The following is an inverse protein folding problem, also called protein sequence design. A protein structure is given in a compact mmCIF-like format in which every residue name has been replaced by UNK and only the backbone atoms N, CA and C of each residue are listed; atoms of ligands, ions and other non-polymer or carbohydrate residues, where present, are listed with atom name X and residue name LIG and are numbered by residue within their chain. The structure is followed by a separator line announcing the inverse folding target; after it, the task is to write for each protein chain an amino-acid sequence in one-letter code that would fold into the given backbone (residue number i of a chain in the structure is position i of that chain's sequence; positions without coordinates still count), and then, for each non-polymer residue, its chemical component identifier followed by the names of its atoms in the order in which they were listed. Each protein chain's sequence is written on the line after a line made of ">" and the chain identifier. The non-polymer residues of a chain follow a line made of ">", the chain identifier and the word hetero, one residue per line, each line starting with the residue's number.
data_IF_911067322345
#
_entry.id   IF_911067322345
#
_cell.length_a   1.000
_cell.length_b   1.000
_cell.length_c   1.000
_cell.angle_alpha   90.00
_cell.angle_beta   90.00
_cell.angle_gamma   90.00
#
_symmetry.space_group_name_H-M   'P 1'
#
loop_
_entity.id
_entity.type
_entity.pdbx_description
1 polymer ?
#
# COMPACT_ATOMS: atom_id res chain seq x y z
N UNK A 1 -7.98 -53.18 16.93
CA UNK A 1 -9.67 -53.41 16.21
C UNK A 1 -9.80 -52.14 16.02
N UNK A 2 -9.70 -51.23 16.66
CA UNK A 2 -10.22 -50.01 16.63
C UNK A 2 -9.53 -48.78 14.92
N UNK A 3 -8.48 -50.01 14.61
CA UNK A 3 -7.44 -49.41 13.73
C UNK A 3 -8.40 -49.75 12.47
N UNK A 4 -8.48 -51.23 12.32
CA UNK A 4 -8.66 -52.42 10.89
C UNK A 4 -10.11 -51.32 10.61
N UNK A 5 -10.88 -51.15 11.40
CA UNK A 5 -12.18 -50.62 11.09
C UNK A 5 -12.10 -49.19 10.36
N UNK A 6 -11.00 -48.39 9.93
CA UNK A 6 -11.17 -46.97 9.61
C UNK A 6 -10.19 -47.81 8.42
N UNK A 7 -9.51 -48.69 8.20
CA UNK A 7 -8.34 -48.85 6.88
C UNK A 7 -9.73 -49.30 6.06
N UNK A 8 -10.74 -50.29 6.48
CA UNK A 8 -11.19 -51.13 5.64
C UNK A 8 -12.21 -49.81 5.04
N UNK A 9 -13.15 -48.88 5.88
CA UNK A 9 -13.90 -48.13 5.59
C UNK A 9 -13.17 -46.96 4.45
N UNK A 10 -12.20 -46.41 4.92
CA UNK A 10 -11.32 -45.59 3.65
C UNK A 10 -10.59 -46.45 2.25
N UNK A 11 -10.64 -47.89 2.56
CA UNK A 11 -10.70 -48.63 1.06
C UNK A 11 -11.96 -48.57 0.37
N UNK A 12 -12.74 -48.53 1.29
CA UNK A 12 -14.46 -48.80 0.32
C UNK A 12 -14.59 -46.90 -0.18
N UNK A 13 -13.97 -46.18 0.25
CA UNK A 13 -14.54 -44.65 0.42
C UNK A 13 -14.00 -44.80 -1.08
N UNK A 14 -12.03 -45.08 -1.45
CA UNK A 14 -11.33 -45.01 -2.15
C UNK A 14 -11.61 -45.60 -2.99
N UNK A 15 -12.44 -46.93 -3.26
CA UNK A 15 -12.93 -47.27 -4.65
C UNK A 15 -14.18 -47.17 -5.12
N UNK A 16 -15.16 -46.85 -4.05
CA UNK A 16 -16.51 -45.70 -4.80
C UNK A 16 -15.74 -44.44 -5.27
N UNK A 17 -15.38 -43.80 -5.14
CA UNK A 17 -14.14 -42.26 -5.88
C UNK A 17 -13.76 -42.72 -7.24
N UNK A 18 -12.64 -44.14 -6.91
CA UNK A 18 -12.16 -44.85 -8.08
C UNK A 18 -13.15 -44.79 -9.20
N UNK A 19 -14.28 -45.32 -8.91
CA UNK A 19 -15.69 -45.89 -9.89
C UNK A 19 -16.08 -44.64 -10.81
N UNK A 20 -16.19 -43.49 -9.57
CA UNK A 20 -16.83 -42.51 -10.18
C UNK A 20 -15.78 -41.86 -11.03
N UNK A 21 -14.24 -41.86 -10.89
CA UNK A 21 -13.77 -41.28 -11.22
C UNK A 21 -13.27 -42.03 -13.07
N UNK A 22 -13.71 -43.02 -13.35
CA UNK A 22 -13.53 -43.71 -14.07
C UNK A 22 -14.49 -43.75 -14.97
N UNK A 23 -15.92 -43.62 -14.57
CA UNK A 23 -16.92 -42.91 -15.39
C UNK A 23 -17.42 -41.56 -15.62
N UNK A 24 -16.37 -40.93 -15.31
CA UNK A 24 -16.26 -39.44 -16.11
C UNK A 24 -17.21 -38.52 -15.31
N UNK A 25 -17.59 -39.03 -14.43
CA UNK A 25 -18.85 -38.18 -12.96
C UNK A 25 -17.44 -37.34 -12.03
N UNK A 26 -16.70 -36.74 -13.09
CA UNK A 26 -16.32 -35.81 -11.90
C UNK A 26 -16.68 -34.95 -11.08
N UNK A 27 -17.95 -34.06 -11.51
CA UNK A 27 -18.40 -33.18 -10.67
C UNK A 27 -18.98 -34.01 -9.16
N UNK A 28 -19.45 -34.65 -9.65
CA UNK A 28 -19.94 -35.77 -8.57
C UNK A 28 -19.47 -36.59 -7.56
N UNK A 29 -17.98 -37.18 -8.44
CA UNK A 29 -16.93 -37.62 -7.38
C UNK A 29 -16.46 -36.35 -7.17
N UNK A 30 -16.24 -35.01 -7.24
CA UNK A 30 -15.69 -33.69 -6.03
C UNK A 30 -16.74 -33.66 -4.58
N UNK A 31 -18.23 -33.65 -5.33
CA UNK A 31 -19.00 -33.63 -4.33
C UNK A 31 -19.12 -34.85 -3.20
N UNK A 32 -18.79 -36.03 -3.23
CA UNK A 32 -18.60 -37.24 -2.88
C UNK A 32 -17.66 -36.86 -1.60
N UNK A 33 -16.59 -36.72 -2.34
CA UNK A 33 -14.90 -36.57 -1.95
C UNK A 33 -14.96 -35.07 -0.93
N UNK A 34 -15.88 -34.43 -1.09
CA UNK A 34 -16.33 -33.19 0.14
C UNK A 34 -16.71 -33.88 0.81
N UNK A 35 -17.86 -34.33 0.73
CA UNK A 35 -18.94 -34.71 1.77
C UNK A 35 -18.26 -35.96 2.38
N UNK A 36 -17.40 -36.96 1.72
CA UNK A 36 -16.85 -37.78 2.61
C UNK A 36 -15.66 -37.00 3.60
N UNK A 37 -15.49 -36.06 3.33
CA UNK A 37 -13.63 -34.92 3.99
C UNK A 37 -12.43 -35.48 3.54
N UNK A 38 -12.31 -36.61 2.19
CA UNK A 38 -11.42 -37.13 2.11
C UNK A 38 -10.08 -35.75 1.60
N UNK A 39 -8.98 -35.80 2.39
CA UNK A 39 -8.15 -35.18 2.59
C UNK A 39 -7.45 -35.65 1.03
N UNK A 40 -7.40 -36.72 0.21
CA UNK A 40 -6.41 -36.61 -1.05
C UNK A 40 -7.90 -36.68 -2.01
N UNK A 41 -8.92 -36.49 -1.58
CA UNK A 41 -9.86 -36.93 -2.48
C UNK A 41 -10.07 -36.36 -3.79
N UNK A 42 -10.09 -35.02 -3.46
CA UNK A 42 -10.62 -34.23 -4.76
C UNK A 42 -9.36 -33.81 -5.65
N UNK A 43 -8.12 -34.26 -4.85
CA UNK A 43 -6.74 -34.09 -5.52
C UNK A 43 -6.26 -35.24 -6.73
N UNK A 44 -7.32 -36.57 -6.07
CA UNK A 44 -7.07 -37.23 -7.14
C UNK A 44 -8.27 -37.42 -8.48
N UNK A 45 -9.43 -36.87 -8.13
CA UNK A 45 -10.46 -36.17 -8.49
C UNK A 45 -9.87 -35.29 -9.97
N UNK A 46 -9.15 -34.44 -9.49
CA UNK A 46 -8.20 -33.73 -10.36
C UNK A 46 -7.72 -33.78 -11.54
N UNK A 47 -6.43 -34.63 -10.55
CA UNK A 47 -5.75 -35.36 -11.43
C UNK A 47 -6.34 -36.38 -12.44
N UNK A 48 -7.42 -36.80 -12.21
CA UNK A 48 -7.48 -37.97 -13.53
C UNK A 48 -8.47 -36.92 -14.26
N UNK A 49 -9.15 -36.09 -13.96
CA UNK A 49 -9.66 -34.88 -14.89
C UNK A 49 -8.75 -33.91 -15.78
N UNK A 50 -7.64 -33.86 -15.11
CA UNK A 50 -6.64 -32.57 -16.05
C UNK A 50 -6.29 -33.68 -17.12
N UNK A 51 -5.35 -35.08 -16.54
CA UNK A 51 -5.29 -36.24 -18.05
C UNK A 51 -6.58 -35.89 -18.84
N UNK A 52 -7.41 -36.75 -18.48
CA UNK A 52 -8.60 -36.26 -19.40
C UNK A 52 -9.02 -35.05 -20.31
N UNK A 53 -8.84 -33.70 -19.28
CA UNK A 53 -8.63 -32.68 -20.03
C UNK A 53 -7.84 -32.72 -21.29
N UNK A 54 -6.36 -33.10 -21.21
CA UNK A 54 -5.20 -32.44 -22.08
C UNK A 54 -5.58 -33.65 -23.10
N UNK A 55 -6.26 -35.11 -23.03
CA UNK A 55 -6.70 -35.64 -23.73
C UNK A 55 -7.16 -35.45 -25.22
N UNK A 56 -8.24 -34.50 -25.02
CA UNK A 56 -8.99 -34.11 -25.72
C UNK A 56 -8.64 -33.28 -27.08
N UNK A 57 -9.49 -33.99 -28.34
CA UNK A 57 -8.36 -33.52 -29.24
C UNK A 57 -8.84 -32.45 -30.17
N UNK A 58 -10.07 -31.34 -29.36
CA UNK A 58 -10.56 -30.66 -29.77
C UNK A 58 -10.20 -29.39 -28.71
N UNK A 59 -9.36 -29.11 -28.01
CA UNK A 59 -9.15 -28.27 -27.13
C UNK A 59 -7.79 -28.16 -27.89
N UNK A 60 -7.43 -26.57 -27.68
CA UNK A 60 -5.79 -25.87 -27.69
C UNK A 60 -5.51 -26.51 -26.31
N UNK A 61 -3.88 -26.88 -26.09
CA UNK A 61 -3.22 -26.72 -25.10
C UNK A 61 -3.32 -25.95 -24.30
N UNK A 62 -2.98 -24.47 -24.70
CA UNK A 62 -2.91 -23.14 -23.92
C UNK A 62 -4.64 -23.14 -23.12
N UNK A 63 -5.76 -23.46 -23.51
CA UNK A 63 -6.96 -23.55 -23.16
C UNK A 63 -6.98 -24.43 -22.02
N UNK A 64 -6.70 -25.58 -22.44
CA UNK A 64 -6.98 -26.89 -21.35
C UNK A 64 -5.81 -26.58 -19.95
N UNK A 65 -4.73 -25.90 -20.56
CA UNK A 65 -3.63 -25.84 -19.06
C UNK A 65 -4.45 -24.91 -18.49
N UNK A 66 -4.98 -23.52 -19.20
CA UNK A 66 -5.76 -22.44 -18.17
C UNK A 66 -6.57 -23.16 -17.01
N UNK A 67 -7.80 -23.79 -17.88
CA UNK A 67 -8.60 -24.39 -16.76
C UNK A 67 -8.31 -25.59 -16.17
N UNK A 68 -7.36 -26.09 -16.21
CA UNK A 68 -6.66 -26.91 -15.25
C UNK A 68 -6.01 -26.19 -14.20
N UNK A 69 -5.51 -25.02 -14.45
CA UNK A 69 -4.66 -24.19 -13.49
C UNK A 69 -6.03 -23.56 -12.50
N UNK A 70 -7.23 -23.19 -13.35
CA UNK A 70 -7.69 -22.21 -12.20
C UNK A 70 -8.69 -23.26 -11.60
N UNK A 71 -8.63 -24.76 -11.87
CA UNK A 71 -9.23 -25.75 -10.95
C UNK A 71 -8.67 -26.12 -9.78
N UNK A 72 -7.13 -26.37 -10.11
CA UNK A 72 -6.04 -26.42 -9.38
C UNK A 72 -5.86 -25.65 -8.14
N UNK A 73 -5.88 -23.84 -8.52
CA UNK A 73 -5.84 -23.00 -7.85
C UNK A 73 -7.03 -23.00 -6.29
N UNK A 74 -8.88 -23.60 -6.76
CA UNK A 74 -9.30 -23.46 -6.28
C UNK A 74 -9.34 -24.66 -4.77
N UNK A 75 -8.54 -25.53 -5.16
CA UNK A 75 -8.22 -26.57 -3.97
C UNK A 75 -7.10 -26.00 -3.57
N UNK A 76 -6.03 -25.48 -4.25
CA UNK A 76 -4.82 -24.99 -3.41
C UNK A 76 -5.20 -23.82 -2.55
N UNK A 77 -6.54 -23.39 -2.21
CA UNK A 77 -7.04 -22.67 -1.60
C UNK A 77 -6.70 -23.19 -0.34
N UNK A 78 -7.48 -24.66 -0.12
CA UNK A 78 -8.00 -25.20 1.21
C UNK A 78 -6.52 -26.02 1.55
N UNK A 79 -5.50 -25.97 1.27
CA UNK A 79 -3.90 -26.24 1.54
C UNK A 79 -4.07 -25.71 2.92
N UNK A 80 -3.40 -26.20 3.43
CA UNK A 80 -3.38 -25.67 5.11
C UNK A 80 -1.97 -25.17 5.44
N UNK A 81 -1.22 -25.53 4.48
CA UNK A 81 0.60 -26.00 4.48
C UNK A 81 1.01 -24.36 4.17
N UNK A 82 1.27 -23.16 4.41
CA UNK A 82 1.56 -22.15 3.16
C UNK A 82 2.98 -22.67 2.41
N UNK A 83 4.00 -23.05 3.15
CA UNK A 83 5.43 -23.30 2.77
C UNK A 83 5.15 -24.32 1.67
N UNK A 84 3.96 -25.26 1.43
CA UNK A 84 4.16 -26.13 0.49
C UNK A 84 3.09 -25.28 -0.59
N UNK A 85 2.14 -24.29 -0.75
CA UNK A 85 1.07 -24.05 -0.95
C UNK A 85 1.77 -22.46 -1.79
N UNK A 86 2.54 -22.02 -1.75
CA UNK A 86 3.26 -20.68 -1.82
C UNK A 86 4.57 -21.27 -2.95
N UNK A 87 5.27 -21.76 -3.12
CA UNK A 87 6.12 -22.32 -3.77
C UNK A 87 4.74 -22.89 -5.22
N UNK A 88 4.27 -23.14 -5.32
CA UNK A 88 3.62 -23.89 -6.41
C UNK A 88 2.69 -22.99 -6.68
N UNK A 89 2.76 -21.79 -6.00
CA UNK A 89 1.41 -20.79 -6.79
C UNK A 89 2.66 -20.16 -7.69
N UNK A 90 3.69 -19.70 -6.49
CA UNK A 90 4.62 -18.99 -7.73
C UNK A 90 5.34 -19.92 -9.59
N UNK A 91 4.97 -21.30 -9.01
CA UNK A 91 4.87 -22.20 -10.65
C UNK A 91 4.01 -21.73 -11.81
N UNK A 92 2.40 -22.29 -10.80
CA UNK A 92 1.15 -21.43 -11.57
C UNK A 92 1.31 -20.03 -11.94
N UNK A 93 2.23 -19.22 -11.88
CA UNK A 93 2.60 -17.29 -12.16
C UNK A 93 1.68 -16.81 -11.30
N UNK A 94 1.25 -16.97 -10.46
CA UNK A 94 0.33 -16.15 -9.49
C UNK A 94 1.32 -15.27 -8.41
N UNK A 95 1.95 -14.82 -9.08
CA UNK A 95 2.61 -13.91 -8.14
C UNK A 95 2.17 -13.25 -6.78
N UNK A 96 1.30 -12.73 -7.32
CA UNK A 96 0.40 -11.70 -6.00
C UNK A 96 -0.28 -12.63 -5.29
N UNK A 97 -0.92 -13.52 -5.26
CA UNK A 97 -1.49 -14.46 -4.90
C UNK A 97 -0.76 -15.08 -3.86
N UNK A 98 0.86 -15.63 -4.39
CA UNK A 98 1.69 -16.79 -3.81
C UNK A 98 2.32 -15.19 -2.44
N UNK A 99 2.33 -13.63 -2.61
CA UNK A 99 3.03 -12.72 -1.42
C UNK A 99 1.93 -12.81 -0.92
N UNK A 100 0.46 -13.07 -0.89
CA UNK A 100 -0.72 -12.58 -0.06
C UNK A 100 -0.54 -13.52 0.90
N UNK A 101 -0.28 -14.99 0.74
CA UNK A 101 -0.20 -16.27 1.49
C UNK A 101 1.16 -16.13 1.73
N UNK A 102 2.04 -15.74 1.51
CA UNK A 102 2.95 -15.85 2.46
C UNK A 102 3.35 -14.51 3.54
N UNK A 103 2.72 -13.71 3.16
CA UNK A 103 2.20 -12.77 4.49
C UNK A 103 1.33 -13.25 5.62
N UNK A 104 0.01 -13.65 4.99
CA UNK A 104 -0.72 -14.36 5.89
C UNK A 104 -0.01 -15.51 6.54
N UNK A 105 0.67 -16.07 6.26
CA UNK A 105 1.63 -17.30 7.12
C UNK A 105 2.55 -16.70 8.23
N UNK A 106 2.96 -15.59 8.33
CA UNK A 106 3.84 -14.75 8.80
C UNK A 106 5.20 -15.52 8.94
N UNK A 107 5.66 -16.11 7.98
CA UNK A 107 6.54 -16.54 7.81
C UNK A 107 7.38 -15.83 6.99
N UNK A 108 8.76 -15.00 7.39
CA UNK A 108 9.77 -13.72 6.66
C UNK A 108 10.58 -14.80 5.74
N UNK A 109 10.99 -15.27 5.68
CA UNK A 109 11.73 -16.33 4.69
C UNK A 109 11.02 -16.44 3.46
N UNK A 110 9.81 -17.38 3.78
CA UNK A 110 8.59 -17.44 2.91
C UNK A 110 8.28 -16.18 1.98
N UNK A 111 7.88 -15.68 2.84
CA UNK A 111 8.44 -13.71 1.85
C UNK A 111 9.22 -12.87 0.93
N UNK A 112 10.76 -13.41 1.67
CA UNK A 112 11.14 -12.99 0.70
C UNK A 112 11.76 -13.74 -0.56
N UNK A 113 11.19 -15.37 -0.25
CA UNK A 113 11.23 -16.01 -1.31
C UNK A 113 10.50 -15.57 -2.12
N UNK A 114 9.29 -15.15 -1.91
CA UNK A 114 8.59 -14.72 -3.31
C UNK A 114 9.04 -12.87 -3.63
N UNK A 115 9.26 -12.12 -2.62
CA UNK A 115 9.86 -10.94 -3.34
C UNK A 115 10.63 -11.26 -4.15
N UNK A 116 11.50 -12.11 -4.14
CA UNK A 116 12.81 -12.08 -5.15
C UNK A 116 12.68 -13.07 -6.29
N UNK A 117 11.18 -13.61 -6.27
CA UNK A 117 10.98 -14.56 -7.34
C UNK A 117 10.56 -13.71 -8.06
N UNK A 118 9.61 -12.73 -7.93
CA UNK A 118 8.96 -11.72 -8.33
C UNK A 118 9.82 -10.39 -8.78
N UNK A 119 10.94 -10.41 -8.14
CA UNK A 119 11.64 -8.93 -8.43
C UNK A 119 12.25 -9.77 -10.01
N UNK A 120 12.96 -11.06 -10.10
CA UNK A 120 13.25 -11.76 -10.98
C UNK A 120 12.28 -11.74 -12.16
N UNK A 121 11.10 -11.95 -12.05
CA UNK A 121 10.04 -12.67 -12.85
C UNK A 121 9.01 -11.77 -13.52
N UNK A 122 9.16 -10.46 -12.70
CA UNK A 122 8.02 -9.30 -12.83
C UNK A 122 8.65 -7.79 -13.87
N UNK A 123 8.35 -6.96 -14.24
CA UNK A 123 8.87 -6.04 -14.50
C UNK A 123 8.72 -5.16 -13.57
N UNK A 124 9.50 -4.10 -13.30
CA UNK A 124 10.22 -3.51 -12.07
C UNK A 124 9.07 -2.67 -11.95
N UNK A 125 7.92 -1.96 -12.59
CA UNK A 125 7.08 -1.09 -12.43
C UNK A 125 5.96 -1.74 -11.78
N UNK A 126 5.73 -3.28 -12.19
CA UNK A 126 4.63 -4.24 -11.87
C UNK A 126 4.84 -5.02 -10.65
N UNK A 127 6.20 -4.72 -10.02
CA UNK A 127 6.79 -4.95 -8.81
C UNK A 127 6.70 -4.31 -7.63
N UNK A 128 7.26 -3.00 -7.94
CA UNK A 128 6.70 -1.76 -7.36
C UNK A 128 4.99 -1.27 -6.55
N UNK A 129 4.44 -1.81 -7.51
CA UNK A 129 2.82 -1.55 -7.43
C UNK A 129 2.15 -2.69 -6.46
N UNK A 130 2.75 -3.64 -7.05
CA UNK A 130 1.95 -4.91 -6.09
C UNK A 130 2.87 -4.44 -4.52
N UNK A 131 3.97 -4.61 -3.97
CA UNK A 131 4.78 -4.50 -2.85
C UNK A 131 3.77 -3.23 -2.45
N UNK A 132 3.39 -2.06 -3.08
CA UNK A 132 2.96 -0.70 -2.11
C UNK A 132 1.79 -1.58 -1.76
N UNK A 133 0.83 -2.22 -2.59
CA UNK A 133 -0.80 -2.86 -2.04
C UNK A 133 0.05 -3.42 -0.76
N UNK A 134 0.69 -4.05 -0.41
CA UNK A 134 1.12 -5.16 1.13
C UNK A 134 2.33 -4.45 1.65
N UNK A 135 1.99 -3.51 3.64
CA UNK A 135 2.35 -2.88 3.51
C UNK A 135 3.78 -3.79 4.65
N UNK A 136 3.20 -4.82 4.62
CA UNK A 136 4.18 -5.94 5.50
C UNK A 136 5.37 -6.73 4.29
N UNK A 137 5.26 -6.55 3.42
CA UNK A 137 5.73 -7.19 1.93
C UNK A 137 7.00 -6.20 1.91
N UNK A 138 6.13 -4.46 1.58
CA UNK A 138 6.73 -3.38 1.58
C UNK A 138 8.32 -3.49 2.75
N UNK A 139 7.36 -3.65 3.33
CA UNK A 139 8.40 -3.21 4.92
C UNK A 139 9.61 -4.31 4.70
N UNK A 140 8.98 -5.35 4.07
CA UNK A 140 10.62 -6.57 4.71
C UNK A 140 11.02 -6.20 3.13
N UNK A 141 10.79 -5.57 2.36
CA UNK A 141 11.84 -5.50 1.01
C UNK A 141 12.40 -3.75 1.33
N UNK A 142 11.88 -3.07 1.76
CA UNK A 142 12.55 -2.12 2.27
C UNK A 142 13.86 -2.44 3.46
N UNK A 143 13.68 -3.46 4.53
CA UNK A 143 14.96 -3.93 4.65
C UNK A 143 15.88 -4.85 4.18
N UNK A 144 15.38 -5.42 2.89
CA UNK A 144 16.12 -6.09 2.27
C UNK A 144 17.13 -5.26 1.55
N UNK A 145 16.79 -3.90 0.86
CA UNK A 145 17.13 -3.43 0.09
C UNK A 145 18.67 -2.59 0.84
N UNK A 146 17.87 -1.85 2.23
CA UNK A 146 18.68 -1.61 3.18
C UNK A 146 20.27 -2.20 3.14
N UNK A 147 19.99 -3.73 3.26
CA UNK A 147 21.15 -4.22 3.62
C UNK A 147 21.61 -5.13 1.98
N UNK A 148 21.29 -4.62 0.96
CA UNK A 148 21.81 -5.45 -0.18
C UNK A 148 22.09 -4.07 -1.31
N UNK A 149 20.85 -3.37 -1.57
CA UNK A 149 21.47 -1.86 -2.69
C UNK A 149 20.84 -0.94 -2.20
N UNK A 150 21.20 -0.32 -1.84
CA UNK A 150 21.17 1.33 -1.44
C UNK A 150 20.69 2.09 -2.62
N UNK A 151 20.90 2.21 -3.93
CA UNK A 151 20.18 2.89 -5.23
C UNK A 151 18.56 2.47 -5.36
N UNK A 152 18.92 0.82 -4.67
CA UNK A 152 16.75 0.37 -4.83
C UNK A 152 16.41 1.23 -3.52
N UNK A 153 16.68 0.92 -2.55
CA UNK A 153 16.22 1.74 -1.46
C UNK A 153 15.62 3.20 -1.69
N UNK A 154 16.95 4.11 -2.22
CA UNK A 154 15.86 5.32 -2.55
C UNK A 154 15.11 5.26 -3.58
N UNK A 155 15.04 4.91 -4.35
CA UNK A 155 14.13 5.02 -5.64
C UNK A 155 12.84 4.13 -4.46
N UNK A 156 12.87 3.49 -4.03
CA UNK A 156 11.67 2.88 -3.30
C UNK A 156 11.55 4.04 -2.22
N UNK A 157 12.18 4.70 -1.38
CA UNK A 157 11.61 5.74 -0.78
C UNK A 157 11.24 7.12 -1.49
N UNK A 158 11.52 6.90 -2.66
CA UNK A 158 11.32 8.68 -3.54
C UNK A 158 9.83 8.09 -4.04
N UNK A 159 9.75 7.19 -4.64
CA UNK A 159 8.33 6.72 -4.94
C UNK A 159 7.22 6.33 -4.31
N UNK A 160 7.22 6.43 -2.80
CA UNK A 160 6.86 6.33 -1.39
C UNK A 160 6.43 7.63 -1.07
N UNK A 161 7.23 8.88 -1.70
CA UNK A 161 7.29 10.08 -0.79
C UNK A 161 7.62 9.58 0.74
N UNK A 162 8.38 8.98 1.30
CA UNK A 162 8.81 9.15 2.19
C UNK A 162 10.22 9.89 2.39
N UNK A 163 9.66 11.17 2.67
CA UNK A 163 10.95 12.43 2.92
C UNK A 163 11.89 12.14 4.14
N UNK A 164 11.04 11.27 5.25
CA UNK A 164 12.55 10.91 5.95
C UNK A 164 13.24 9.74 6.16
N UNK A 165 12.96 8.58 5.35
CA UNK A 165 13.62 7.57 4.56
C UNK A 165 15.22 7.89 3.30
N UNK A 166 14.29 9.06 2.76
CA UNK A 166 15.63 10.00 1.63
C UNK A 166 16.23 10.57 2.80
N UNK A 167 16.06 11.47 3.40
CA UNK A 167 16.52 12.21 4.35
C UNK A 167 17.61 11.37 5.35
N UNK A 168 17.50 10.37 5.42
CA UNK A 168 18.18 9.14 6.11
C UNK A 168 18.86 8.37 5.22
N UNK A 169 19.04 8.25 4.19
CA UNK A 169 20.31 7.91 3.33
C UNK A 169 21.04 8.72 2.52
N UNK A 170 20.47 10.14 2.82
CA UNK A 170 21.57 11.13 2.45
C UNK A 170 22.85 11.70 3.05
N UNK A 171 21.67 11.77 4.92
CA UNK A 171 22.89 11.64 5.92
C UNK A 171 23.64 10.70 5.71
N UNK A 172 23.04 9.11 6.01
CA UNK A 172 24.55 8.21 5.46
C UNK A 172 25.72 8.40 4.37
N UNK A 173 24.83 8.94 3.45
CA UNK A 173 26.23 9.57 2.37
C UNK A 173 26.92 10.44 3.02
N UNK A 174 26.55 11.74 4.04
CA UNK A 174 27.31 12.63 4.09
C UNK A 174 28.41 11.92 5.28
N UNK A 175 27.75 11.48 5.88
CA UNK A 175 28.40 10.52 6.75
C UNK A 175 30.24 9.69 6.35
N UNK A 176 30.03 9.30 5.23
CA UNK A 176 30.43 8.17 4.20
C UNK A 176 31.30 8.98 4.03
N UNK A 177 30.94 10.11 2.94
CA UNK A 177 31.93 11.32 1.99
C UNK A 177 33.13 12.14 3.26
N UNK A 178 34.41 11.99 2.92
CA UNK A 178 35.96 12.66 3.10
C UNK A 178 35.86 13.92 2.72
N UNK A 179 34.81 14.27 1.43
CA UNK A 179 35.28 15.86 1.41
C UNK A 179 34.13 16.61 1.80
N UNK A 180 34.34 17.42 2.13
CA UNK A 180 33.81 18.65 2.83
C UNK A 180 32.45 19.55 2.28
N UNK A 181 33.10 19.21 0.63
CA UNK A 181 32.33 20.17 -0.15
C UNK A 181 30.96 19.28 -0.69
N UNK A 182 31.13 17.49 -0.71
CA UNK A 182 30.02 16.55 -0.93
C UNK A 182 29.28 16.81 0.26
N UNK A 183 29.95 16.29 1.29
CA UNK A 183 29.19 16.44 2.75
C UNK A 183 28.35 17.13 2.89
N UNK A 184 28.36 18.83 2.40
CA UNK A 184 27.75 19.93 2.25
C UNK A 184 26.26 19.49 1.52
N UNK A 185 26.27 19.35 0.61
CA UNK A 185 25.75 18.82 -0.56
C UNK A 185 24.73 18.01 -0.30
N UNK A 186 25.32 16.64 0.48
CA UNK A 186 24.37 15.23 0.83
C UNK A 186 23.78 16.22 2.16
N UNK A 187 24.36 16.22 3.00
CA UNK A 187 23.40 17.41 4.17
C UNK A 187 22.47 18.56 3.68
N UNK A 188 22.36 19.44 2.48
CA UNK A 188 21.82 20.27 2.31
C UNK A 188 20.12 19.43 1.55
N UNK A 189 20.76 18.42 0.43
CA UNK A 189 19.77 17.76 0.17
C UNK A 189 18.69 17.26 1.41
N UNK A 190 19.55 16.38 2.43
CA UNK A 190 18.72 16.02 3.72
C UNK A 190 17.60 16.72 4.13
N UNK A 191 18.02 17.95 4.37
CA UNK A 191 17.64 19.25 5.00
C UNK A 191 16.32 19.17 3.71
N UNK A 192 16.48 19.77 2.65
CA UNK A 192 15.01 19.51 2.05
C UNK A 192 14.31 18.86 1.93
N UNK A 193 14.19 17.44 2.50
CA UNK A 193 13.66 16.11 2.40
C UNK A 193 13.12 16.66 3.53
N UNK A 194 13.57 16.98 4.92
CA UNK A 194 12.99 17.27 6.20
C UNK A 194 12.22 18.62 6.07
N UNK A 195 12.31 19.53 4.63
CA UNK A 195 11.06 20.32 4.77
C UNK A 195 10.00 19.84 3.84
N UNK A 196 9.92 19.56 3.01
CA UNK A 196 8.79 18.64 2.27
C UNK A 196 8.15 18.08 3.37
N UNK A 197 8.70 16.57 3.85
CA UNK A 197 8.05 15.93 5.06
C UNK A 197 7.21 17.09 6.22
N UNK A 198 7.79 17.73 6.45
CA UNK A 198 7.14 18.66 7.27
C UNK A 198 5.93 19.50 7.06
N UNK A 199 5.67 19.32 5.83
CA UNK A 199 4.62 20.10 5.39
C UNK A 199 3.54 19.41 5.48
N UNK A 200 3.66 18.15 5.25
CA UNK A 200 2.27 17.13 4.75
C UNK A 200 1.34 16.39 5.80
N UNK A 201 2.26 16.56 6.91
CA UNK A 201 1.34 15.40 7.97
C UNK A 201 0.97 16.51 9.44
N UNK A 202 2.37 16.72 9.65
CA UNK A 202 2.56 17.70 11.19
C UNK A 202 1.98 19.29 11.12
N UNK A 203 1.85 19.85 10.06
CA UNK A 203 1.13 21.23 9.55
C UNK A 203 -0.46 21.41 10.71
N UNK A 204 -0.81 20.48 10.45
CA UNK A 204 -2.22 20.94 11.15
C UNK A 204 -2.37 19.85 12.63
N UNK A 205 -1.90 18.76 12.56
CA UNK A 205 -2.82 17.74 13.28
C UNK A 205 -2.07 18.86 14.89
N UNK A 206 -2.93 18.41 15.94
CA UNK A 206 -2.52 19.42 17.67
C UNK A 206 -2.59 20.57 17.28
N UNK A 207 -2.86 21.46 16.14
CA UNK A 207 -2.90 23.17 16.30
C UNK A 207 -4.20 23.30 17.24
N UNK A 208 -4.48 24.38 18.00
CA UNK A 208 -5.62 24.47 18.40
C UNK A 208 -6.43 25.58 17.02
N UNK A 209 -8.11 25.54 17.22
CA UNK A 209 -8.71 25.78 16.22
C UNK A 209 -8.44 26.95 15.68
N UNK A 210 -7.82 28.23 16.50
CA UNK A 210 -7.20 29.38 16.29
C UNK A 210 -5.91 28.93 15.88
N UNK A 211 -4.82 28.32 15.83
CA UNK A 211 -3.68 28.16 15.02
C UNK A 211 -4.09 27.49 13.52
N UNK A 212 -4.82 26.67 13.76
CA UNK A 212 -5.42 25.93 12.34
C UNK A 212 -5.72 27.24 11.44
N UNK A 213 -6.91 27.95 11.97
CA UNK A 213 -7.40 29.13 10.81
C UNK A 213 -6.55 29.69 10.73
N UNK A 214 -5.32 30.53 11.76
CA UNK A 214 -4.33 31.36 11.26
C UNK A 214 -3.63 30.95 10.36
N UNK A 215 -3.02 29.25 10.43
CA UNK A 215 -2.25 28.77 9.41
C UNK A 215 -3.02 28.43 8.11
N UNK A 216 -4.39 28.31 7.87
CA UNK A 216 -5.38 28.57 6.63
C UNK A 216 -4.96 29.91 5.95
N UNK A 217 -5.21 30.75 6.44
CA UNK A 217 -5.53 32.26 6.61
C UNK A 217 -3.76 32.76 5.76
N UNK A 218 -3.45 32.11 6.60
CA UNK A 218 -1.45 32.24 5.66
C UNK A 218 -1.00 31.18 4.66
N UNK A 219 -1.60 30.57 4.06
CA UNK A 219 -1.29 29.98 2.99
C UNK A 219 -2.18 29.90 1.97
N UNK A 220 -3.18 30.44 2.83
CA UNK A 220 -4.57 31.43 1.55
C UNK A 220 -3.85 32.22 1.07
N UNK A 221 -3.72 32.81 -0.33
CA UNK A 221 -2.98 34.64 -0.46
C UNK A 221 -4.23 35.41 0.03
N UNK A 222 -4.44 35.27 0.90
CA UNK A 222 -5.22 36.24 1.84
C UNK A 222 -4.03 37.02 2.67
N UNK A 223 -2.94 37.07 2.71
CA UNK A 223 -1.45 37.45 3.06
C UNK A 223 -0.71 38.55 2.46
N UNK A 224 -1.62 40.04 2.89
CA UNK A 224 -1.43 41.11 1.87
C UNK A 224 -2.55 41.39 0.52
N UNK A 225 -3.66 40.52 0.82
CA UNK A 225 -4.73 40.86 -0.07
C UNK A 225 -5.21 41.87 0.49
N UNK A 226 -5.17 43.16 0.58
CA UNK A 226 -5.90 44.52 1.21
C UNK A 226 -7.08 44.69 0.79
N UNK A 227 -7.28 44.42 -1.10
CA UNK A 227 -8.66 44.28 -1.38
C UNK A 227 -9.62 43.29 -0.64
N UNK A 228 -9.60 42.28 -0.09
CA UNK A 228 -10.29 41.54 0.81
C UNK A 228 -10.87 41.87 1.68
N UNK A 229 -9.67 42.88 2.34
CA UNK A 229 -10.18 43.68 3.77
C UNK A 229 -10.87 44.46 3.43
N UNK A 230 -10.30 45.54 2.95
CA UNK A 230 -11.53 46.88 2.03
C UNK A 230 -12.80 45.97 2.03
N UNK A 231 -13.20 44.70 0.72
CA UNK A 231 -14.65 44.31 0.94
C UNK A 231 -15.00 43.61 1.99
N UNK A 232 -14.40 42.97 2.91
CA UNK A 232 -15.20 42.80 4.09
C UNK A 232 -15.20 44.12 4.84
N UNK A 233 -14.30 44.98 5.26
CA UNK A 233 -14.98 46.40 5.78
C UNK A 233 -16.03 47.26 4.98
N UNK A 234 -16.54 46.65 3.91
CA UNK A 234 -17.98 47.19 3.47
C UNK A 234 -18.88 46.14 3.82
N UNK A 235 -18.76 45.04 4.02
CA UNK A 235 -19.53 43.95 4.03
C UNK A 235 -20.84 44.31 5.58
N UNK A 236 -19.19 44.26 5.93
CA UNK A 236 -20.57 43.88 7.71
C UNK A 236 -19.56 45.05 8.60
N UNK A 237 -20.46 45.28 10.05
CA UNK A 237 -19.54 45.83 10.96
C UNK A 237 -18.73 44.57 11.42
N UNK A 238 -17.46 45.15 11.99
CA UNK A 238 -16.35 44.53 12.41
C UNK A 238 -16.80 43.87 13.83
N UNK A 239 -17.15 43.06 14.48
CA UNK A 239 -17.50 42.52 16.03
C UNK A 239 -16.08 43.32 16.55
N UNK A 240 -15.35 43.36 16.59
CA UNK A 240 -13.36 43.67 17.47
C UNK A 240 -13.65 45.16 17.49
N UNK A 241 -14.24 45.98 16.19
CA UNK A 241 -13.72 46.76 15.59
C UNK A 241 -12.94 47.42 15.00
N UNK A 242 -12.35 49.27 14.32
CA UNK A 242 -12.32 48.88 12.74
C UNK A 242 -10.55 49.33 13.55
N UNK A 243 -10.07 49.80 15.06
CA UNK A 243 -8.68 49.54 15.57
C UNK A 243 -7.73 48.76 15.07
N UNK A 244 -8.14 47.45 15.44
CA UNK A 244 -7.62 46.45 14.74
C UNK A 244 -6.84 46.37 13.29
N UNK A 245 -7.85 46.91 12.17
CA UNK A 245 -7.39 47.33 11.37
C UNK A 245 -6.67 48.16 10.45
N UNK A 246 -6.23 49.44 11.51
CA UNK A 246 -5.81 50.70 11.71
C UNK A 246 -3.97 49.98 11.77
N UNK A 247 -4.49 49.64 13.26
CA UNK A 247 -3.25 49.09 13.96
C UNK A 247 -2.46 48.15 12.84
N UNK A 248 -3.21 47.23 11.96
CA UNK A 248 -2.75 46.26 11.66
C UNK A 248 -1.87 46.39 9.77
N UNK A 249 -2.80 47.92 9.22
CA UNK A 249 -1.97 48.79 8.49
C UNK A 249 -0.97 49.47 8.18
N UNK A 250 -0.56 49.99 9.67
CA UNK A 250 0.38 50.48 10.25
C UNK A 250 1.17 49.85 9.93
N UNK A 251 1.36 48.05 10.90
CA UNK A 251 2.25 47.68 10.94
C UNK A 251 3.01 47.11 9.87
N UNK A 252 2.25 47.03 8.75
CA UNK A 252 2.77 46.98 7.35
C UNK A 252 2.93 47.63 6.50
N UNK A 253 3.16 49.01 7.12
CA UNK A 253 3.47 50.26 6.92
C UNK A 253 2.89 50.92 5.50
N UNK A 254 1.39 50.58 5.62
CA UNK A 254 0.14 50.95 4.53
C UNK A 254 -0.58 51.80 5.07
N UNK A 255 0.20 53.25 4.71
CA UNK A 255 -0.83 54.88 5.80
C UNK A 255 -2.03 54.94 4.76
N UNK A 256 -1.98 54.72 3.60
CA UNK A 256 -2.89 55.11 2.60
C UNK A 256 -3.91 53.71 2.86
N UNK A 257 -3.89 52.90 3.29
CA UNK A 257 -4.61 51.87 3.20
C UNK A 257 -5.27 52.08 4.32
N UNK A 258 -4.91 52.27 5.89
CA UNK A 258 -5.23 52.95 6.85
C UNK A 258 -5.88 53.75 7.06
N UNK A 259 -5.59 55.10 6.82
CA UNK A 259 -6.98 56.15 6.27
C UNK A 259 -8.10 55.89 5.78
N UNK A 260 -8.54 55.05 5.17
CA UNK A 260 -9.71 54.43 4.89
C UNK A 260 -10.56 53.69 6.39
N UNK A 261 -9.99 53.48 6.73
CA UNK A 261 -10.61 52.90 8.21
C UNK A 261 -10.65 53.92 9.51
N UNK A 262 -9.75 54.99 9.57
CA UNK A 262 -9.61 55.80 10.53
C UNK A 262 -11.28 56.52 10.62
N UNK A 263 -12.17 56.84 9.91
CA UNK A 263 -13.50 57.38 9.80
C UNK A 263 -14.42 56.54 10.46
N UNK A 264 -14.35 54.94 10.07
CA UNK A 264 -14.73 53.91 10.66
C UNK A 264 -14.57 53.94 11.79
N UNK A 265 -13.91 54.42 12.51
CA UNK A 265 -13.21 54.46 14.04
C UNK A 265 -13.91 55.43 14.85
N UNK A 266 -14.06 56.02 14.82
CA UNK A 266 -14.95 57.46 15.09
C UNK A 266 -16.20 57.70 15.12
N UNK A 267 -17.16 56.69 14.26
CA UNK A 267 -18.26 56.46 13.86
C UNK A 267 -18.80 55.49 14.79
N UNK A 268 -17.69 54.37 15.50
CA UNK A 268 -18.35 53.60 16.30
C UNK A 268 -18.01 54.12 17.84
N UNK A 269 -17.74 55.03 18.03
CA UNK A 269 -17.33 56.02 19.47
C UNK A 269 -18.69 56.70 19.59
N UNK A 270 -19.55 56.57 18.39
CA UNK A 270 -21.04 57.27 18.25
C UNK A 270 -22.34 56.86 18.87
N UNK A 271 -21.95 55.31 18.46
CA UNK A 271 -23.30 54.49 18.75
C UNK A 271 -22.96 53.70 20.07
N UNK A 272 -21.85 54.05 21.33
CA UNK A 272 -21.78 53.84 21.88
C UNK A 272 -23.13 54.89 23.28
#
# INVERSE_FOLDING_TARGET
>A
MRFEAQEVQNLGEKVLLDRLIWRRLHCLAGHIANYLQLKDGQTRVLSHWACYKVTQPHLDNESAAREIGDKLRNILEYESRSKLQVPLLLELGEGVMALLKATNSGDTDLVYMVLLHLKEKMGKNEFELTIRSMPLAHSLYIKYCASHNRDALRQVYVQVDDFHGQATTHIQDALEQTNPGSKEASLISARECYKKGKNDLVSFVGLSVHDTIKKLLEQGEIKGSWAELETFSKSRKSPAGYEPFVDACLAYKRPDEAAKYLPKCKDELKDV
#
